data_IF_001281201257
#
_entry.id   IF_001281201257
#
_cell.length_a   1.000
_cell.length_b   1.000
_cell.length_c   1.000
_cell.angle_alpha   90.00
_cell.angle_beta   90.00
_cell.angle_gamma   90.00
#
_symmetry.space_group_name_H-M   'P 1'
#
loop_
_entity.id
_entity.type
_entity.pdbx_description
1 polymer ?
#
# COMPACT_ATOMS: atom_id res chain seq x y z
N UNK A 1 -4.57 9.81 -10.47
CA UNK A 1 -3.65 9.03 -9.55
C UNK A 1 -4.77 8.69 -8.42
N UNK A 2 -3.81 7.97 -7.15
CA UNK A 2 -4.96 7.90 -6.08
C UNK A 2 -4.74 9.41 -5.42
N UNK A 3 -4.02 10.32 -5.29
CA UNK A 3 -4.07 11.03 -4.20
C UNK A 3 -5.21 12.19 -5.15
N UNK A 4 -5.20 12.69 -6.18
CA UNK A 4 -6.04 13.47 -7.11
C UNK A 4 -7.40 13.12 -6.93
N UNK A 5 -8.06 11.69 -7.05
CA UNK A 5 -9.06 11.06 -6.46
C UNK A 5 -9.76 11.27 -4.90
N UNK A 6 -8.84 11.65 -3.78
CA UNK A 6 -8.84 11.41 -2.71
C UNK A 6 -9.80 12.34 -1.39
N UNK A 7 -9.40 13.69 -2.54
CA UNK A 7 -10.33 14.40 -1.42
C UNK A 7 -12.00 13.99 -1.57
N UNK A 8 -12.59 14.02 -2.97
CA UNK A 8 -14.30 13.78 -3.39
C UNK A 8 -14.46 12.26 -2.72
N UNK A 9 -13.39 11.61 -2.65
CA UNK A 9 -13.98 10.32 -1.83
C UNK A 9 -14.20 10.39 -0.07
N UNK A 10 -13.49 11.23 0.23
CA UNK A 10 -13.64 11.99 1.83
C UNK A 10 -14.85 12.48 2.03
N UNK A 11 -15.12 13.65 0.93
CA UNK A 11 -16.16 14.02 1.10
C UNK A 11 -17.47 13.27 1.47
N UNK A 12 -17.74 12.52 0.36
CA UNK A 12 -18.44 11.50 0.03
C UNK A 12 -18.85 10.52 0.75
N UNK A 13 -17.68 9.61 1.66
CA UNK A 13 -17.90 8.39 2.64
C UNK A 13 -17.93 8.54 3.37
N UNK A 14 -17.44 9.57 4.28
CA UNK A 14 -17.12 10.60 5.38
C UNK A 14 -16.35 9.10 6.11
N UNK A 15 -15.11 8.44 5.71
CA UNK A 15 -14.70 6.84 6.54
C UNK A 15 -13.86 7.54 7.67
N UNK A 16 -14.08 6.65 8.51
CA UNK A 16 -13.77 6.28 10.02
C UNK A 16 -11.97 5.55 9.66
N UNK A 17 -11.75 4.79 8.45
CA UNK A 17 -10.41 4.32 8.35
C UNK A 17 -9.65 4.43 7.02
N UNK A 18 -9.00 4.95 6.19
CA UNK A 18 -8.48 4.63 5.24
C UNK A 18 -7.41 3.91 5.11
N UNK A 19 -7.30 2.60 4.19
CA UNK A 19 -6.62 1.69 3.88
C UNK A 19 -5.44 2.12 2.54
N UNK A 20 -4.20 2.73 2.37
CA UNK A 20 -3.83 3.02 1.54
C UNK A 20 -2.60 2.36 0.92
N UNK A 21 -3.14 1.27 -0.43
CA UNK A 21 -2.78 0.33 -1.20
C UNK A 21 -2.44 1.17 -2.52
N UNK A 22 -1.13 1.67 -2.60
CA UNK A 22 -0.33 2.79 -3.34
C UNK A 22 1.15 2.61 -3.68
N UNK A 23 1.28 2.15 -4.83
CA UNK A 23 2.65 2.64 -5.69
C UNK A 23 2.98 1.13 -6.41
N UNK A 24 2.65 0.68 -6.57
CA UNK A 24 2.88 -0.80 -7.05
C UNK A 24 2.93 -0.21 -8.41
N UNK A 25 2.44 0.20 -8.96
CA UNK A 25 2.21 1.30 -10.49
C UNK A 25 3.17 1.91 -10.90
N UNK A 26 3.81 2.89 -9.83
CA UNK A 26 4.99 3.57 -9.85
C UNK A 26 6.08 3.07 -9.84
N UNK A 27 6.41 2.12 -8.99
CA UNK A 27 7.28 1.41 -9.25
C UNK A 27 7.69 0.44 -10.77
N UNK A 28 6.45 0.07 -11.52
CA UNK A 28 6.77 -0.31 -12.54
C UNK A 28 7.38 -0.02 -13.91
N UNK A 29 6.96 1.75 -13.40
CA UNK A 29 7.01 2.30 -14.27
C UNK A 29 8.19 3.02 -14.21
N UNK A 30 8.96 2.69 -12.97
CA UNK A 30 10.92 3.26 -12.49
C UNK A 30 10.19 4.73 -12.40
N UNK A 31 9.16 5.06 -11.81
CA UNK A 31 9.10 6.76 -11.56
C UNK A 31 10.13 7.37 -10.00
N UNK A 32 10.52 8.19 -10.23
CA UNK A 32 11.33 8.42 -8.52
C UNK A 32 10.62 8.40 -7.49
N UNK A 33 11.50 7.52 -6.43
CA UNK A 33 10.82 7.16 -5.18
C UNK A 33 10.29 8.27 -4.01
N UNK A 34 11.07 9.64 -4.99
CA UNK A 34 10.65 10.76 -4.01
C UNK A 34 9.41 11.27 -4.19
N UNK A 35 8.76 10.92 -5.84
CA UNK A 35 7.66 11.49 -6.00
C UNK A 35 6.60 10.86 -5.68
N UNK A 36 6.59 9.30 -5.14
CA UNK A 36 5.85 8.20 -4.60
C UNK A 36 5.45 8.82 -2.92
N UNK A 37 6.87 9.18 -2.52
CA UNK A 37 6.78 9.50 -1.13
C UNK A 37 6.18 10.52 -0.89
N UNK A 38 6.07 11.54 -1.83
CA UNK A 38 5.66 12.77 -1.42
C UNK A 38 4.00 12.60 -1.59
N UNK A 39 3.43 11.82 -2.51
CA UNK A 39 2.17 11.23 -3.14
C UNK A 39 1.84 10.58 -2.13
N UNK A 40 2.39 9.63 -1.32
CA UNK A 40 1.96 8.81 -0.06
C UNK A 40 1.52 9.89 1.01
N UNK A 41 2.56 10.69 1.34
CA UNK A 41 2.68 11.57 2.75
C UNK A 41 1.19 12.28 1.82
N UNK A 42 0.77 13.20 1.31
CA UNK A 42 -0.03 13.51 1.45
C UNK A 42 -1.28 12.97 1.33
N UNK A 43 -1.53 11.74 0.78
CA UNK A 43 -2.98 10.87 1.13
C UNK A 43 -3.20 10.81 2.33
N UNK A 44 -1.60 10.15 3.51
CA UNK A 44 -1.79 9.98 4.79
C UNK A 44 -2.21 11.82 5.67
N UNK A 45 -1.66 13.00 4.87
CA UNK A 45 -2.45 13.70 5.53
C UNK A 45 -3.83 14.31 5.37
N UNK A 46 -4.40 14.25 4.33
CA UNK A 46 -5.76 14.22 3.76
C UNK A 46 -6.68 12.97 4.84
N UNK A 47 -6.33 12.54 4.38
CA UNK A 47 -7.24 11.33 5.54
C UNK A 47 -6.78 11.54 6.93
N UNK A 48 -6.20 12.35 7.34
CA UNK A 48 -6.20 13.12 8.74
C UNK A 48 -7.06 14.19 8.76
N UNK A 49 -6.61 14.70 8.40
CA UNK A 49 -7.32 16.13 8.01
C UNK A 49 -8.99 16.06 7.70
N UNK A 50 -9.79 15.04 7.32
CA UNK A 50 -10.60 14.24 7.18
C UNK A 50 -11.56 13.80 8.48
N UNK A 51 -10.44 13.48 9.42
CA UNK A 51 -10.58 12.76 10.83
C UNK A 51 -10.83 11.27 10.88
N UNK A 52 -10.47 10.75 9.31
CA UNK A 52 -10.02 9.53 9.30
C UNK A 52 -8.69 8.62 9.62
N UNK A 53 -8.25 7.29 10.24
CA UNK A 53 -7.05 6.34 10.28
C UNK A 53 -6.72 6.07 9.23
N UNK A 54 -5.70 6.67 8.87
CA UNK A 54 -4.96 6.04 7.88
C UNK A 54 -4.40 4.98 8.35
N UNK A 55 -4.29 3.40 7.37
CA UNK A 55 -3.51 2.34 7.60
C UNK A 55 -2.69 2.67 6.17
N UNK A 56 -1.74 2.30 6.27
CA UNK A 56 -0.72 1.90 4.95
C UNK A 56 -0.11 0.51 4.56
N UNK A 57 -0.48 0.30 3.30
CA UNK A 57 0.18 -1.55 2.81
C UNK A 57 1.42 -0.91 2.35
N UNK A 58 2.43 -1.86 2.78
CA UNK A 58 3.76 -1.82 2.24
C UNK A 58 3.62 -2.60 0.77
N UNK A 59 4.29 -2.14 -0.37
CA UNK A 59 4.50 -2.67 -1.50
C UNK A 59 5.74 -3.17 -1.84
N UNK A 60 5.99 -4.31 -2.55
CA UNK A 60 7.23 -4.52 -3.45
C UNK A 60 7.05 -4.71 -4.68
N UNK A 61 8.31 -5.07 -5.48
CA UNK A 61 8.33 -4.48 -6.73
C UNK A 61 9.22 -5.52 -7.15
N UNK A 62 9.57 -6.54 -8.46
CA UNK A 62 10.29 -7.00 -8.82
C UNK A 62 12.20 -6.70 -8.80
N UNK A 63 12.60 -7.76 -8.82
CA UNK A 63 14.40 -7.27 -8.78
C UNK A 63 15.02 -6.79 -9.72
N UNK A 64 14.30 -6.69 -11.06
CA UNK A 64 14.59 -6.42 -12.11
C UNK A 64 14.59 -5.18 -12.79
N UNK A 65 14.42 -4.16 -11.68
CA UNK A 65 14.24 -2.78 -11.14
C UNK A 65 15.73 -2.37 -10.70
N UNK A 66 16.50 -3.71 -10.35
CA UNK A 66 18.28 -3.39 -9.65
C UNK A 66 17.55 -2.89 -8.18
N UNK A 67 18.68 -3.86 -7.24
CA UNK A 67 18.46 -3.69 -5.76
C UNK A 67 18.71 -2.18 -5.16
N UNK A 68 19.24 -1.50 -5.88
CA UNK A 68 19.05 -0.01 -5.39
C UNK A 68 17.71 0.91 -5.57
N UNK A 69 16.93 0.98 -6.52
CA UNK A 69 15.70 0.81 -6.72
C UNK A 69 14.58 0.42 -5.86
N UNK A 70 14.82 -1.17 -5.97
CA UNK A 70 13.70 -2.05 -5.02
C UNK A 70 13.67 -1.73 -3.45
N UNK A 71 14.89 -1.68 -3.13
CA UNK A 71 15.56 -0.91 -1.54
C UNK A 71 14.96 -0.04 -1.10
N UNK A 72 15.21 0.92 -1.96
CA UNK A 72 14.70 2.44 -1.69
C UNK A 72 13.31 2.45 -1.91
N UNK A 73 12.13 1.96 -2.97
CA UNK A 73 10.71 1.61 -2.58
C UNK A 73 10.55 1.28 -1.55
N UNK A 74 10.98 0.30 -1.44
CA UNK A 74 10.08 -0.50 -0.32
C UNK A 74 10.34 0.38 1.07
N UNK A 75 11.56 0.93 1.02
CA UNK A 75 11.56 1.58 2.34
C UNK A 75 10.61 2.36 2.86
N UNK A 76 9.91 3.22 1.80
CA UNK A 76 9.22 4.35 1.94
C UNK A 76 8.38 3.72 2.88
N UNK A 77 7.39 2.82 2.57
CA UNK A 77 6.13 2.44 3.42
C UNK A 77 6.47 2.21 4.88
N UNK A 78 7.84 1.88 5.35
CA UNK A 78 7.98 1.68 6.86
C UNK A 78 7.93 3.12 7.26
N UNK A 79 9.15 3.77 6.24
CA UNK A 79 9.43 5.13 6.80
C UNK A 79 8.60 6.26 7.38
N UNK A 80 7.24 6.10 6.12
CA UNK A 80 5.99 6.98 6.16
C UNK A 80 5.19 6.17 7.47
N UNK A 81 4.95 5.05 7.68
CA UNK A 81 4.43 4.88 8.70
C UNK A 81 5.35 5.41 10.14
N UNK A 82 6.38 5.42 10.31
CA UNK A 82 6.63 5.78 11.73
C UNK A 82 6.93 7.12 11.82
N UNK A 83 6.97 7.78 10.53
CA UNK A 83 7.08 9.11 10.69
C UNK A 83 6.35 10.02 10.84
N UNK A 84 4.84 9.11 10.36
CA UNK A 84 3.20 9.86 10.70
C UNK A 84 2.52 9.11 11.83
N UNK A 85 3.55 7.43 12.65
CA UNK A 85 2.52 7.41 13.48
C UNK A 85 1.58 6.76 13.36
N UNK A 86 1.48 5.93 12.18
CA UNK A 86 0.53 5.15 11.46
C UNK A 86 0.40 3.27 11.51
N UNK A 87 -0.40 2.53 11.59
CA UNK A 87 -0.22 1.59 11.26
C UNK A 87 0.34 1.14 9.86
N UNK A 88 0.89 -0.09 10.11
CA UNK A 88 1.70 -0.53 9.06
C UNK A 88 1.28 -1.92 8.69
N UNK A 89 0.70 -2.40 6.97
CA UNK A 89 0.45 -3.72 6.57
C UNK A 89 1.91 -3.95 6.15
N UNK A 90 2.70 -4.68 6.14
CA UNK A 90 3.88 -5.13 6.09
C UNK A 90 4.13 -5.28 4.53
N UNK A 91 4.17 -6.32 3.98
CA UNK A 91 3.92 -6.59 2.54
C UNK A 91 2.86 -7.21 2.27
N UNK A 92 1.52 -6.31 1.53
CA UNK A 92 0.14 -6.80 1.17
C UNK A 92 0.09 -8.74 0.54
N UNK A 93 1.41 -8.55 -0.40
CA UNK A 93 0.92 -10.22 -0.75
C UNK A 93 1.94 -11.07 -0.38
N UNK A 94 2.58 -10.25 1.22
CA UNK A 94 2.80 -11.75 1.74
C UNK A 94 2.91 -12.82 1.76
N UNK A 95 3.56 -13.95 1.38
CA UNK A 95 2.97 -15.55 1.22
C UNK A 95 2.19 -16.05 0.23
N UNK A 96 1.63 -14.96 -0.60
CA UNK A 96 0.95 -15.02 -1.90
C UNK A 96 2.18 -14.92 -3.10
N UNK A 97 2.74 -14.10 -3.13
CA UNK A 97 3.53 -13.02 -4.44
C UNK A 97 4.37 -14.39 -5.14
N UNK A 98 4.79 -14.94 -4.11
CA UNK A 98 5.88 -16.20 -4.66
C UNK A 98 5.00 -17.91 -4.96
N UNK A 99 3.53 -17.80 -4.63
CA UNK A 99 3.01 -18.91 -4.85
C UNK A 99 1.96 -19.06 -5.79
N UNK A 100 2.56 -19.85 -7.39
CA UNK A 100 2.28 -19.78 -8.41
C UNK A 100 0.37 -20.90 -7.93
N UNK A 101 0.18 -21.19 -7.05
CA UNK A 101 -1.09 -21.65 -6.51
C UNK A 101 -2.28 -20.15 -6.44
N UNK A 102 -1.67 -19.47 -5.97
CA UNK A 102 -2.39 -18.06 -5.55
C UNK A 102 -2.38 -16.53 -6.30
N UNK A 103 -1.89 -17.06 -7.30
CA UNK A 103 -1.42 -16.55 -9.02
C UNK A 103 -2.53 -16.07 -10.14
N UNK A 104 -2.79 -15.57 -10.45
CA UNK A 104 -3.44 -15.65 -11.81
C UNK A 104 -2.13 -16.17 -12.78
N UNK A 105 -2.31 -15.79 -13.96
CA UNK A 105 -1.41 -16.60 -15.20
C UNK A 105 -0.55 -15.84 -15.47
N UNK A 106 -0.67 -14.43 -15.18
CA UNK A 106 -0.27 -13.19 -15.37
C UNK A 106 1.00 -13.11 -14.66
N UNK A 107 1.12 -14.02 -13.43
CA UNK A 107 2.23 -13.76 -12.40
C UNK A 107 1.94 -12.54 -11.75
N UNK A 108 1.36 -11.77 -11.62
CA UNK A 108 1.20 -10.40 -10.97
C UNK A 108 0.01 -9.95 -10.20
N UNK A 109 -0.83 -10.42 -10.36
CA UNK A 109 -2.31 -10.63 -9.96
C UNK A 109 -2.65 -11.70 -8.80
N UNK A 110 -3.20 -11.55 -7.89
CA UNK A 110 -3.16 -12.68 -7.20
C UNK A 110 -4.55 -13.46 -7.53
N UNK A 111 -4.91 -14.40 -7.32
CA UNK A 111 -6.24 -15.29 -7.72
C UNK A 111 -7.14 -15.41 -6.21
N UNK A 112 -8.41 -15.83 -6.68
CA UNK A 112 -8.94 -16.00 -5.53
C UNK A 112 -9.11 -16.11 -3.94
N UNK A 113 -8.13 -17.15 -4.07
CA UNK A 113 -7.36 -17.86 -3.04
C UNK A 113 -6.40 -17.19 -2.60
N UNK A 114 -5.78 -16.42 -3.28
CA UNK A 114 -4.55 -15.04 -2.99
C UNK A 114 -4.88 -14.31 -1.97
N UNK A 115 -6.03 -14.06 -2.36
CA UNK A 115 -7.06 -13.16 -1.69
C UNK A 115 -7.73 -13.19 0.00
N UNK A 116 -8.02 -14.22 0.00
CA UNK A 116 -7.93 -14.93 1.42
C UNK A 116 -6.53 -14.70 2.56
N UNK A 117 -5.74 -15.35 1.49
CA UNK A 117 -4.67 -15.20 2.49
C UNK A 117 -4.28 -13.73 2.35
N UNK A 118 -4.47 -12.81 1.55
CA UNK A 118 -4.49 -11.12 1.65
C UNK A 118 -5.17 -10.60 2.56
N UNK A 119 -6.51 -11.14 2.95
CA UNK A 119 -7.46 -10.36 3.69
C UNK A 119 -6.42 -11.13 5.26
N UNK A 120 -5.88 -11.66 5.84
CA UNK A 120 -4.85 -12.27 6.71
C UNK A 120 -4.19 -11.30 6.90
N UNK A 121 -3.23 -10.88 5.99
CA UNK A 121 -2.08 -9.62 6.32
C UNK A 121 -2.87 -8.53 6.13
N UNK A 122 -4.54 -8.16 5.88
CA UNK A 122 -4.66 -6.56 6.31
C UNK A 122 -5.66 -6.73 7.57
N UNK A 123 -6.00 -8.08 8.32
CA UNK A 123 -7.03 -8.20 9.26
C UNK A 123 -5.92 -8.27 10.38
N UNK A 124 -4.53 -8.52 10.34
CA UNK A 124 -3.73 -8.84 11.50
C UNK A 124 -3.70 -7.07 12.07
N UNK A 125 -3.61 -6.34 10.83
CA UNK A 125 -3.59 -4.66 11.81
C UNK A 125 -5.10 -4.07 11.89
N UNK A 126 -5.90 -4.32 10.82
CA UNK A 126 -7.34 -3.55 10.88
C UNK A 126 -7.97 -3.94 12.39
N UNK A 127 -7.91 -5.13 12.65
CA UNK A 127 -8.17 -5.72 13.60
C UNK A 127 -8.52 -5.09 14.75
N UNK A 128 -6.99 -4.42 15.37
CA UNK A 128 -6.95 -3.94 16.62
C UNK A 128 -7.59 -2.12 16.59
N UNK A 129 -7.91 -2.06 15.52
CA UNK A 129 -8.34 -0.48 15.14
C UNK A 129 -10.13 -0.32 15.17
N UNK A 130 -10.80 -1.23 15.50
CA UNK A 130 -12.13 -1.57 15.35
C UNK A 130 -12.97 -1.74 16.78
#
# INVERSE_FOLDING_TARGET
GGLARLPALLDTHEPSIVIVELGGNDGLRGQPVQSLRANLSRIIELARDSGAAPILTGIQIPPNYGTSYTGAFARIYPELAAAFDIPLVGFLMEDVALNDDLMQSDGMHPNARGHEVMLENVWAVLADLL
#
